data_IF_767095721755
#
_entry.id   IF_767095721755
#
_cell.length_a   1.000
_cell.length_b   1.000
_cell.length_c   1.000
_cell.angle_alpha   90.00
_cell.angle_beta   90.00
_cell.angle_gamma   90.00
#
_symmetry.space_group_name_H-M   'P 1'
#
loop_
_entity.id
_entity.type
_entity.pdbx_description
1 polymer ?
#
# COMPACT_ATOMS: atom_id res chain seq x y z
N UNK A 1 -61.45 -17.71 -33.69
CA UNK A 1 -61.77 -16.67 -34.67
C UNK A 1 -61.93 -15.39 -34.29
N UNK A 2 -60.96 -14.48 -35.09
CA UNK A 2 -59.37 -15.00 -35.46
C UNK A 2 -58.76 -13.56 -35.84
N UNK A 3 -57.20 -13.72 -35.12
CA UNK A 3 -56.40 -12.54 -35.58
C UNK A 3 -56.37 -11.47 -34.89
N UNK A 4 -55.68 -10.34 -34.23
CA UNK A 4 -54.07 -10.66 -35.28
C UNK A 4 -53.15 -9.86 -34.14
N UNK A 5 -52.06 -9.91 -33.91
CA UNK A 5 -51.09 -9.35 -33.10
C UNK A 5 -50.71 -8.07 -33.84
N UNK A 6 -49.35 -7.26 -32.79
CA UNK A 6 -48.70 -6.79 -33.46
C UNK A 6 -47.86 -5.87 -32.04
N UNK A 7 -46.77 -6.63 -31.86
CA UNK A 7 -45.68 -6.61 -30.74
C UNK A 7 -45.04 -5.53 -31.05
N UNK A 8 -44.48 -4.58 -30.16
CA UNK A 8 -43.36 -3.77 -30.72
C UNK A 8 -42.19 -3.54 -29.73
N UNK A 9 -41.46 -4.18 -29.17
CA UNK A 9 -40.19 -4.30 -28.09
C UNK A 9 -39.14 -3.24 -28.46
N UNK A 10 -38.94 -2.96 -27.45
CA UNK A 10 -37.06 -2.06 -26.84
C UNK A 10 -37.02 -0.57 -27.88
N UNK A 11 -36.56 0.42 -27.17
CA UNK A 11 -35.27 1.22 -27.02
C UNK A 11 -35.62 2.47 -26.17
N UNK A 12 -34.49 2.09 -25.26
CA UNK A 12 -33.18 2.42 -25.69
C UNK A 12 -32.72 3.48 -24.80
N UNK A 13 -32.33 3.89 -24.06
CA UNK A 13 -31.64 5.10 -23.50
C UNK A 13 -30.77 6.34 -24.27
N UNK A 14 -31.54 7.05 -24.47
CA UNK A 14 -30.51 8.51 -25.35
C UNK A 14 -29.60 9.09 -24.51
N UNK A 15 -28.27 8.64 -24.45
CA UNK A 15 -26.78 9.58 -23.82
C UNK A 15 -26.79 10.50 -25.13
N UNK A 16 -26.65 12.16 -24.09
CA UNK A 16 -26.41 12.96 -25.19
C UNK A 16 -24.85 12.87 -24.99
N UNK A 17 -24.23 13.31 -26.27
CA UNK A 17 -22.79 13.55 -26.27
C UNK A 17 -22.82 15.13 -27.34
N UNK A 18 -22.25 15.83 -26.72
CA UNK A 18 -22.07 17.06 -27.45
C UNK A 18 -20.90 16.80 -27.68
N UNK A 19 -20.20 17.46 -28.90
CA UNK A 19 -19.44 17.57 -29.93
C UNK A 19 -19.42 18.37 -31.29
N UNK A 20 -19.29 19.63 -30.22
CA UNK A 20 -19.32 20.90 -31.66
C UNK A 20 -17.89 21.18 -32.34
N UNK A 21 -17.29 20.54 -33.38
CA UNK A 21 -16.40 20.93 -34.33
C UNK A 21 -16.59 21.55 -35.17
N UNK A 22 -16.20 22.73 -34.85
CA UNK A 22 -15.57 23.98 -36.29
C UNK A 22 -14.62 23.42 -37.36
N UNK A 23 -15.35 23.20 -38.71
CA UNK A 23 -13.91 22.83 -39.92
C UNK A 23 -14.42 24.39 -40.35
N UNK A 24 -13.41 24.71 -40.46
CA UNK A 24 -13.38 25.74 -41.40
C UNK A 24 -12.12 25.41 -42.77
N UNK A 25 -12.46 26.01 -43.81
CA UNK A 25 -11.46 25.98 -45.18
C UNK A 25 -11.56 25.06 -46.14
N UNK A 26 -12.35 25.42 -47.24
CA UNK A 26 -12.06 25.52 -48.52
C UNK A 26 -11.40 24.64 -49.38
N UNK A 27 -11.81 24.42 -50.50
CA UNK A 27 -11.30 23.75 -51.56
C UNK A 27 -11.61 21.95 -51.49
N UNK A 28 -12.54 21.73 -52.49
CA UNK A 28 -13.51 20.65 -52.96
C UNK A 28 -12.31 20.26 -53.61
N UNK A 29 -12.49 18.79 -52.79
CA UNK A 29 -12.47 17.26 -54.01
C UNK A 29 -13.28 16.29 -52.74
N UNK A 30 -14.05 15.56 -53.34
CA UNK A 30 -14.92 14.20 -52.97
C UNK A 30 -14.31 13.54 -53.11
N UNK A 31 -13.62 12.41 -52.04
CA UNK A 31 -13.35 11.42 -52.76
C UNK A 31 -13.78 9.98 -51.86
N UNK A 32 -14.70 9.23 -51.80
CA UNK A 32 -15.49 8.24 -51.25
C UNK A 32 -14.92 7.15 -51.55
N UNK A 33 -14.10 6.60 -50.42
CA UNK A 33 -12.79 5.10 -50.44
C UNK A 33 -13.97 3.98 -49.22
N UNK A 34 -14.71 3.17 -49.26
CA UNK A 34 -14.80 2.04 -48.88
C UNK A 34 -13.70 1.13 -48.30
N UNK A 35 -13.84 1.31 -46.72
CA UNK A 35 -13.07 0.09 -45.73
C UNK A 35 -13.33 -1.03 -45.74
N UNK A 36 -13.80 -1.75 -45.89
CA UNK A 36 -13.99 -3.21 -45.02
C UNK A 36 -12.99 -4.25 -45.38
N UNK A 37 -12.49 -4.88 -44.47
CA UNK A 37 -11.71 -6.12 -44.42
C UNK A 37 -10.19 -5.92 -44.90
N UNK A 38 -9.47 -6.07 -43.90
CA UNK A 38 -8.35 -7.24 -43.22
C UNK A 38 -7.41 -6.47 -41.92
N UNK A 39 -7.43 -7.67 -41.18
CA UNK A 39 -6.19 -7.60 -40.25
C UNK A 39 -5.33 -6.76 -40.31
N UNK A 40 -4.58 -6.02 -38.61
CA UNK A 40 -3.11 -5.38 -39.11
C UNK A 40 -3.03 -5.80 -37.20
N UNK A 41 -1.67 -5.98 -37.26
CA UNK A 41 -0.85 -6.21 -35.76
C UNK A 41 -0.64 -4.47 -35.87
N UNK A 42 -0.36 -3.71 -34.35
CA UNK A 42 0.73 -2.90 -34.43
C UNK A 42 2.04 -3.54 -34.14
N UNK A 43 2.85 -3.42 -34.82
CA UNK A 43 4.16 -3.14 -34.92
C UNK A 43 5.20 -2.23 -33.59
N UNK A 44 5.88 -2.63 -32.69
CA UNK A 44 6.07 -1.66 -32.35
C UNK A 44 7.40 -1.73 -32.96
N UNK A 45 8.34 -0.31 -33.08
CA UNK A 45 9.70 -0.11 -33.65
C UNK A 45 10.80 -0.47 -32.21
N UNK A 46 11.53 -2.19 -32.41
CA UNK A 46 12.61 -1.86 -32.06
C UNK A 46 13.78 -2.86 -32.59
N UNK A 47 14.90 -2.71 -33.18
CA UNK A 47 15.77 -3.20 -33.34
C UNK A 47 15.86 -3.42 -34.92
N UNK A 48 17.52 -2.83 -35.11
CA UNK A 48 18.52 -4.12 -35.25
C UNK A 48 20.09 -3.29 -35.05
N UNK A 49 20.58 -3.75 -33.98
CA UNK A 49 22.10 -3.64 -33.73
C UNK A 49 22.59 -5.06 -33.31
N UNK A 50 22.84 -5.90 -34.18
CA UNK A 50 22.95 -7.34 -33.63
C UNK A 50 24.62 -7.18 -34.15
N UNK A 51 25.56 -7.57 -33.14
CA UNK A 51 26.76 -8.51 -33.37
C UNK A 51 27.33 -8.97 -34.80
N UNK A 52 28.22 -8.83 -35.22
CA UNK A 52 29.58 -9.54 -35.57
C UNK A 52 30.87 -9.33 -35.38
N UNK A 53 30.91 -10.59 -34.06
CA UNK A 53 32.54 -10.85 -34.29
C UNK A 53 32.82 -12.10 -34.70
N UNK A 54 34.20 -12.46 -35.14
CA UNK A 54 34.70 -13.94 -36.33
C UNK A 54 34.13 -13.92 -37.29
N UNK A 55 35.30 -13.81 -38.60
CA UNK A 55 35.93 -14.83 -38.93
C UNK A 55 36.54 -14.00 -39.79
N UNK A 56 38.48 -13.95 -40.26
CA UNK A 56 39.43 -13.08 -40.55
C UNK A 56 39.43 -13.68 -42.42
N UNK A 57 40.08 -12.95 -42.61
CA UNK A 57 40.96 -13.04 -44.14
C UNK A 57 40.59 -12.29 -45.39
N UNK A 58 41.21 -11.49 -45.94
CA UNK A 58 41.77 -10.91 -46.94
C UNK A 58 41.69 -9.28 -47.03
N UNK A 59 43.76 -9.08 -46.62
CA UNK A 59 44.39 -8.35 -47.61
C UNK A 59 44.44 -6.79 -47.69
N UNK A 60 45.23 -6.26 -47.61
CA UNK A 60 45.71 -4.62 -48.10
C UNK A 60 45.41 -4.54 -49.69
N UNK A 61 45.23 -2.64 -49.79
CA UNK A 61 46.37 -2.00 -50.36
C UNK A 61 45.50 -0.32 -50.03
N UNK A 62 46.21 0.49 -50.21
CA UNK A 62 45.99 1.83 -50.04
C UNK A 62 45.40 2.81 -50.68
N UNK A 63 44.60 4.13 -50.82
CA UNK A 63 45.15 5.11 -51.43
C UNK A 63 43.73 5.95 -51.59
N UNK A 64 44.50 7.24 -51.41
CA UNK A 64 43.47 8.04 -52.19
C UNK A 64 42.27 9.15 -51.73
N UNK A 65 42.71 10.30 -50.62
CA UNK A 65 41.98 11.58 -50.29
C UNK A 65 41.01 12.24 -51.77
N UNK A 66 40.39 12.99 -51.68
CA UNK A 66 40.46 14.33 -52.17
C UNK A 66 39.77 15.20 -50.90
N UNK A 67 40.08 16.18 -50.98
CA UNK A 67 39.92 17.58 -50.19
C UNK A 67 38.82 18.34 -50.97
N UNK A 68 37.40 18.40 -50.13
CA UNK A 68 37.29 20.19 -50.75
C UNK A 68 37.36 20.97 -49.49
N UNK A 69 37.39 22.27 -49.42
CA UNK A 69 37.69 23.80 -48.35
C UNK A 69 36.25 23.71 -47.58
N UNK A 70 36.54 24.27 -46.19
CA UNK A 70 36.18 25.46 -45.72
C UNK A 70 34.90 26.12 -45.40
N UNK A 71 35.43 26.27 -43.63
CA UNK A 71 35.02 27.40 -43.07
C UNK A 71 35.49 27.13 -41.83
N UNK A 72 36.15 27.61 -41.03
CA UNK A 72 36.82 27.54 -39.80
C UNK A 72 35.23 28.70 -38.71
N UNK A 73 35.01 28.50 -37.29
CA UNK A 73 35.33 29.26 -36.63
C UNK A 73 35.65 28.61 -35.12
N UNK A 74 36.33 28.98 -34.34
CA UNK A 74 36.72 27.95 -32.93
C UNK A 74 35.74 28.43 -31.87
N UNK A 75 35.82 27.36 -31.23
CA UNK A 75 35.66 27.22 -29.81
C UNK A 75 37.79 26.77 -28.89
N UNK A 76 37.88 27.99 -28.32
CA UNK A 76 38.44 28.44 -27.65
C UNK A 76 38.91 27.98 -26.15
N UNK A 77 39.43 26.96 -25.49
CA UNK A 77 39.36 26.72 -23.93
C UNK A 77 40.05 27.43 -23.38
N UNK A 78 40.36 27.58 -22.73
CA UNK A 78 41.14 27.49 -21.81
C UNK A 78 41.34 27.38 -20.20
N UNK A 79 42.32 26.46 -20.57
CA UNK A 79 43.15 25.72 -18.94
C UNK A 79 43.92 26.74 -18.15
N UNK A 80 44.09 27.46 -16.87
CA UNK A 80 44.83 27.88 -15.98
C UNK A 80 44.54 27.22 -14.67
N UNK A 81 45.83 26.47 -14.43
CA UNK A 81 45.79 25.55 -12.72
C UNK A 81 47.22 26.63 -12.64
N UNK A 82 46.67 27.20 -11.48
CA UNK A 82 47.95 26.91 -10.26
C UNK A 82 47.69 27.19 -9.10
N UNK A 83 47.94 26.42 -8.41
CA UNK A 83 48.77 26.34 -6.24
C UNK A 83 48.18 27.49 -5.73
N UNK A 84 47.92 27.21 -4.26
CA UNK A 84 48.83 27.01 -3.17
C UNK A 84 47.20 26.47 -2.27
N UNK A 85 47.77 25.93 -1.34
CA UNK A 85 47.13 24.80 -0.36
C UNK A 85 47.19 25.41 0.76
N UNK A 86 46.08 24.89 1.64
CA UNK A 86 45.83 25.17 3.30
C UNK A 86 44.90 24.32 3.40
N UNK A 87 45.35 23.72 4.86
CA UNK A 87 45.24 22.65 5.38
C UNK A 87 43.57 22.22 6.04
N UNK A 88 43.25 20.68 6.33
CA UNK A 88 42.20 20.62 6.34
C UNK A 88 41.59 20.58 7.93
N UNK A 89 40.06 20.70 7.80
CA UNK A 89 39.23 20.06 9.26
C UNK A 89 37.63 19.47 8.51
N UNK A 90 37.58 18.18 9.12
CA UNK A 90 36.14 17.78 9.78
C UNK A 90 34.93 17.88 9.01
N UNK A 91 34.28 16.81 8.63
CA UNK A 91 32.86 16.54 8.01
C UNK A 91 32.13 16.57 9.01
N UNK A 92 31.77 17.88 9.12
CA UNK A 92 30.31 18.07 10.28
C UNK A 92 29.18 18.39 9.56
N UNK A 93 27.94 17.26 9.83
CA UNK A 93 26.67 17.37 8.69
C UNK A 93 25.92 18.21 9.34
N UNK A 94 26.10 19.45 8.82
CA UNK A 94 24.94 20.53 9.49
C UNK A 94 23.90 20.57 8.53
N UNK A 95 22.67 20.70 9.39
CA UNK A 95 21.56 20.37 8.46
C UNK A 95 21.28 22.21 7.44
N UNK A 96 21.08 21.73 6.65
CA UNK A 96 20.65 22.92 5.90
C UNK A 96 19.21 23.28 6.14
N UNK A 97 19.07 24.31 7.12
CA UNK A 97 17.86 25.04 6.81
C UNK A 97 17.99 25.90 5.67
N UNK A 98 16.95 25.94 5.09
CA UNK A 98 16.66 27.05 3.34
C UNK A 98 16.21 28.23 4.07
N UNK A 99 17.02 28.95 4.49
CA UNK A 99 16.85 30.55 4.72
C UNK A 99 16.06 30.76 3.53
N UNK A 100 14.59 31.13 3.53
CA UNK A 100 14.06 32.17 2.67
C UNK A 100 14.61 33.42 2.40
N UNK A 101 15.47 33.55 1.40
CA UNK A 101 15.34 35.23 0.88
C UNK A 101 14.16 35.14 0.28
N UNK A 102 13.79 35.85 1.00
CA UNK A 102 12.48 36.77 0.70
C UNK A 102 12.88 37.88 -0.22
N UNK A 103 12.92 37.96 -1.48
CA UNK A 103 13.51 39.86 -2.03
C UNK A 103 11.94 39.93 -2.28
N UNK A 104 11.46 41.08 -1.59
CA UNK A 104 10.11 42.00 -1.82
C UNK A 104 10.13 42.52 -2.97
N UNK A 105 9.47 41.88 -3.98
CA UNK A 105 9.24 42.78 -5.31
C UNK A 105 8.41 43.76 -5.25
N UNK A 106 10.04 45.31 -5.49
CA UNK A 106 9.39 46.44 -6.30
C UNK A 106 8.47 46.66 -7.15
N UNK A 107 7.34 46.96 -6.83
CA UNK A 107 6.00 47.23 -7.86
C UNK A 107 6.16 48.57 -8.52
N UNK A 108 7.24 48.87 -9.48
CA UNK A 108 6.81 50.02 -10.02
C UNK A 108 5.72 50.23 -11.42
N UNK A 109 4.52 50.69 -11.33
CA UNK A 109 2.86 50.91 -11.67
C UNK A 109 3.43 52.31 -12.72
N UNK A 110 4.02 52.12 -14.17
CA UNK A 110 4.05 52.49 -15.16
C UNK A 110 2.71 53.00 -15.89
N UNK A 111 1.72 53.79 -16.01
CA UNK A 111 0.68 54.10 -16.74
C UNK A 111 0.27 53.91 -17.70
N UNK A 112 1.47 54.56 -18.68
CA UNK A 112 1.62 54.77 -20.33
C UNK A 112 1.39 53.38 -21.18
N UNK A 113 1.62 52.20 -20.89
CA UNK A 113 1.66 51.05 -21.75
C UNK A 113 1.22 49.59 -21.08
N UNK A 114 -0.09 49.38 -21.43
CA UNK A 114 -1.04 47.91 -21.03
C UNK A 114 -0.49 46.84 -21.52
N UNK A 115 0.89 46.66 -22.55
CA UNK A 115 1.14 45.66 -23.47
C UNK A 115 2.48 44.69 -22.44
N UNK A 116 2.94 45.09 -22.20
CA UNK A 116 4.24 44.23 -21.13
C UNK A 116 3.25 43.20 -20.42
N UNK A 117 3.17 41.95 -20.73
CA UNK A 117 2.74 40.78 -20.40
C UNK A 117 4.33 39.96 -19.62
N UNK A 118 4.81 40.30 -18.58
CA UNK A 118 6.44 39.65 -17.86
C UNK A 118 5.56 38.39 -18.09
N UNK A 119 5.56 37.91 -18.97
CA UNK A 119 5.48 36.11 -18.58
C UNK A 119 6.95 35.90 -17.43
N UNK A 120 6.38 35.93 -16.68
CA UNK A 120 7.30 35.27 -15.21
C UNK A 120 6.87 33.51 -15.81
N UNK A 121 7.83 33.12 -16.45
CA UNK A 121 7.52 31.50 -16.82
C UNK A 121 8.04 30.73 -14.98
N UNK A 122 7.35 31.04 -14.52
CA UNK A 122 7.23 30.12 -13.24
C UNK A 122 6.97 28.82 -13.52
N UNK A 123 8.58 28.30 -13.32
CA UNK A 123 8.92 26.84 -13.87
C UNK A 123 8.19 25.89 -12.15
N UNK A 124 6.73 25.82 -12.02
CA UNK A 124 6.39 25.29 -10.48
C UNK A 124 7.25 23.44 -10.83
N UNK A 125 7.94 23.35 -9.90
CA UNK A 125 8.45 22.34 -9.63
C UNK A 125 7.72 21.22 -10.04
N UNK A 126 7.63 20.28 -11.09
CA UNK A 126 7.05 19.07 -11.67
C UNK A 126 7.07 18.27 -10.10
N UNK A 127 6.51 18.08 -9.08
CA UNK A 127 6.41 16.87 -7.79
C UNK A 127 5.48 15.94 -8.59
N UNK A 128 6.37 14.88 -8.85
CA UNK A 128 5.34 13.65 -8.97
C UNK A 128 5.65 12.60 -7.91
N UNK A 129 5.07 12.61 -6.91
CA UNK A 129 4.33 12.10 -5.61
C UNK A 129 2.92 11.22 -6.01
N UNK A 130 3.47 9.96 -5.52
CA UNK A 130 2.68 8.76 -5.71
C UNK A 130 1.61 9.09 -3.89
N UNK A 131 0.69 8.51 -4.09
CA UNK A 131 -0.91 9.12 -3.37
C UNK A 131 -0.37 8.42 -1.53
N UNK A 132 -0.17 6.81 -2.31
CA UNK A 132 0.18 6.29 -0.86
C UNK A 132 1.11 6.55 0.26
N UNK A 133 2.11 7.34 -0.29
CA UNK A 133 4.06 7.46 -0.29
C UNK A 133 3.75 9.18 0.35
N UNK A 134 2.73 9.60 -0.15
CA UNK A 134 2.29 11.11 0.48
C UNK A 134 1.60 11.03 2.06
N UNK A 135 0.14 9.53 2.04
CA UNK A 135 -0.15 9.38 2.97
C UNK A 135 0.87 8.49 4.36
N UNK A 136 1.93 8.35 3.91
CA UNK A 136 2.62 7.67 4.92
C UNK A 136 2.48 6.06 4.87
N UNK A 137 1.46 5.26 4.33
CA UNK A 137 0.80 4.58 4.52
C UNK A 137 1.76 3.30 3.93
N UNK A 138 3.08 3.48 2.89
CA UNK A 138 3.45 1.92 2.14
C UNK A 138 4.98 2.52 2.08
N UNK A 139 5.81 1.85 1.90
CA UNK A 139 7.38 1.81 1.80
C UNK A 139 7.32 1.43 0.08
N UNK A 140 7.34 2.06 -0.61
CA UNK A 140 7.64 1.34 -1.93
C UNK A 140 8.72 0.55 -2.37
N UNK A 141 9.83 0.47 -1.58
CA UNK A 141 11.10 -0.11 -1.96
C UNK A 141 10.73 -1.48 -1.22
N UNK A 142 10.17 -1.86 0.00
CA UNK A 142 9.97 -3.03 0.43
C UNK A 142 8.85 -3.92 -0.39
N UNK A 143 7.70 -3.17 -0.76
CA UNK A 143 7.07 -3.52 -1.66
C UNK A 143 6.93 -4.57 -3.02
N UNK A 144 7.97 -3.40 -3.48
CA UNK A 144 8.52 -3.92 -4.71
C UNK A 144 9.47 -5.06 -4.90
N UNK A 145 10.17 -5.39 -3.57
CA UNK A 145 10.80 -7.05 -3.45
C UNK A 145 9.53 -7.80 -3.05
N UNK A 146 8.97 -7.91 -2.01
CA UNK A 146 7.77 -8.28 -1.66
C UNK A 146 6.74 -9.05 -3.15
N UNK A 147 6.31 -8.03 -3.96
CA UNK A 147 5.24 -8.29 -5.34
C UNK A 147 5.89 -9.07 -6.20
N UNK A 148 7.37 -8.49 -6.59
CA UNK A 148 8.04 -9.30 -8.13
C UNK A 148 8.39 -10.63 -7.64
N UNK A 149 7.92 -11.07 -8.55
CA UNK A 149 7.96 -12.42 -8.50
C UNK A 149 8.72 -12.79 -10.01
N UNK A 150 9.29 -14.16 -10.05
CA UNK A 150 10.24 -14.88 -10.68
C UNK A 150 9.31 -15.00 -12.08
N UNK A 151 10.44 -14.28 -13.22
CA UNK A 151 9.54 -14.28 -14.82
C UNK A 151 8.96 -15.67 -15.34
N UNK A 152 10.07 -16.22 -14.77
CA UNK A 152 9.55 -17.96 -15.36
C UNK A 152 8.31 -18.47 -14.46
N UNK A 153 7.93 -17.59 -13.37
CA UNK A 153 6.74 -18.09 -12.72
C UNK A 153 5.70 -17.49 -13.14
N UNK A 154 5.45 -16.85 -14.60
CA UNK A 154 4.95 -16.28 -15.35
C UNK A 154 3.39 -15.64 -14.31
N UNK A 155 2.38 -16.35 -14.30
CA UNK A 155 0.99 -16.07 -13.72
C UNK A 155 0.81 -16.55 -12.05
N UNK A 156 1.74 -17.10 -11.68
CA UNK A 156 1.75 -17.59 -10.60
C UNK A 156 1.64 -16.73 -9.47
N UNK A 157 0.53 -16.35 -8.54
CA UNK A 157 1.08 -14.76 -7.69
C UNK A 157 2.13 -15.20 -6.61
N UNK A 158 2.42 -14.43 -5.77
CA UNK A 158 3.43 -13.91 -5.06
C UNK A 158 2.47 -14.10 -3.81
N UNK A 159 1.92 -14.49 -2.60
CA UNK A 159 1.43 -14.47 -1.47
C UNK A 159 1.99 -13.60 0.02
N UNK A 160 1.42 -12.95 0.41
CA UNK A 160 1.79 -11.85 1.44
C UNK A 160 0.72 -12.22 2.72
N UNK A 161 1.53 -12.13 4.10
CA UNK A 161 0.95 -11.65 5.07
C UNK A 161 0.89 -10.72 5.27
N UNK A 162 -0.08 -10.22 5.15
CA UNK A 162 0.07 -8.42 5.32
C UNK A 162 -0.68 -8.34 6.91
N UNK A 163 0.37 -8.24 8.09
CA UNK A 163 -0.16 -7.81 9.10
C UNK A 163 -0.21 -6.83 9.61
N UNK A 164 -1.10 -5.84 10.14
CA UNK A 164 -1.55 -4.25 10.37
C UNK A 164 -2.22 -4.53 11.88
N UNK A 165 -1.08 -3.55 12.69
CA UNK A 165 -1.93 -2.90 13.97
C UNK A 165 -2.25 -1.69 14.01
N UNK A 166 -3.69 -1.65 14.02
CA UNK A 166 -4.19 0.08 14.24
C UNK A 166 -4.30 -0.35 15.94
N UNK A 167 -4.79 1.10 16.45
CA UNK A 167 -5.21 1.18 18.52
C UNK A 167 -5.85 0.33 18.68
N UNK A 168 -6.65 -0.46 18.42
CA UNK A 168 -7.75 -1.23 18.45
C UNK A 168 -8.16 -2.60 18.36
N UNK A 169 -7.58 -3.04 16.74
CA UNK A 169 -7.42 -4.15 16.05
C UNK A 169 -6.12 -4.61 15.67
N UNK A 170 -6.14 -5.47 15.53
CA UNK A 170 -5.10 -6.86 14.70
C UNK A 170 -5.79 -6.87 13.37
N UNK A 171 -4.99 -6.98 12.20
CA UNK A 171 -5.54 -7.24 10.70
C UNK A 171 -4.73 -8.33 10.41
N UNK A 172 -5.05 -9.41 10.20
CA UNK A 172 -4.23 -10.10 9.53
C UNK A 172 -4.88 -10.45 7.80
N UNK A 173 -3.99 -10.82 6.93
CA UNK A 173 -4.63 -10.98 5.26
C UNK A 173 -4.02 -11.30 4.78
N UNK A 174 -3.97 -12.56 3.58
CA UNK A 174 -3.46 -13.08 3.03
C UNK A 174 -3.85 -12.28 1.95
N UNK A 175 -2.53 -11.62 1.02
CA UNK A 175 -2.92 -10.73 -0.63
C UNK A 175 -1.62 -11.07 -0.98
N UNK A 176 -1.82 -10.97 -2.58
CA UNK A 176 -1.61 -11.22 -3.63
C UNK A 176 -1.46 -9.83 -4.70
N UNK A 177 -0.62 -9.84 -5.50
CA UNK A 177 -1.02 -8.39 -6.50
C UNK A 177 -1.72 -8.72 -7.80
N UNK A 178 -2.13 -7.79 -8.53
CA UNK A 178 -2.74 -7.96 -9.81
C UNK A 178 -2.36 -6.19 -9.90
N UNK A 179 -2.43 -6.60 -11.58
CA UNK A 179 -2.33 -4.94 -12.48
C UNK A 179 -3.08 -4.13 -11.72
N UNK A 180 -4.53 -4.37 -12.12
CA UNK A 180 -6.08 -3.46 -11.36
C UNK A 180 -5.57 -3.27 -9.71
N UNK A 181 -4.69 -3.86 -8.80
CA UNK A 181 -4.65 -3.94 -7.87
C UNK A 181 -4.86 -4.97 -6.42
N UNK A 182 -4.61 -4.77 -5.51
CA UNK A 182 -4.01 -6.26 -4.89
C UNK A 182 -5.44 -7.09 -3.94
N UNK A 183 -5.28 -8.04 -4.41
CA UNK A 183 -6.63 -9.25 -4.43
C UNK A 183 -6.32 -10.11 -2.78
N UNK A 184 -7.38 -9.89 -2.15
CA UNK A 184 -7.10 -10.57 -0.83
C UNK A 184 -7.72 -11.74 -1.14
N UNK A 185 -7.01 -12.92 -0.47
CA UNK A 185 -7.38 -14.39 -0.19
C UNK A 185 -8.46 -14.83 0.83
N UNK A 186 -7.93 -14.30 1.60
CA UNK A 186 -8.42 -14.08 3.15
C UNK A 186 -8.18 -13.02 3.80
N UNK A 187 -8.90 -13.14 5.11
CA UNK A 187 -9.11 -11.86 6.56
C UNK A 187 -9.17 -12.69 7.39
N UNK A 188 -8.56 -12.11 8.66
CA UNK A 188 -9.23 -12.60 9.89
C UNK A 188 -8.80 -10.68 10.34
N UNK A 189 -9.60 -10.39 11.61
CA UNK A 189 -9.72 -9.46 12.39
C UNK A 189 -10.08 -9.94 14.19
N UNK A 190 -8.96 -9.12 14.64
CA UNK A 190 -8.96 -9.43 16.54
C UNK A 190 -10.14 -9.27 16.90
N UNK A 191 -11.24 -8.31 16.23
CA UNK A 191 -12.82 -8.30 16.31
C UNK A 191 -13.96 -9.45 16.33
N UNK A 192 -13.01 -10.18 15.48
CA UNK A 192 -13.93 -11.38 15.56
C UNK A 192 -13.82 -12.51 16.66
N UNK A 193 -12.63 -12.11 17.55
CA UNK A 193 -11.73 -13.43 18.12
C UNK A 193 -12.63 -13.80 19.75
N UNK A 194 -13.71 -12.10 20.42
CA UNK A 194 -14.59 -12.86 21.06
C UNK A 194 -15.96 -13.72 20.98
N UNK A 195 -15.77 -14.17 19.84
CA UNK A 195 -16.87 -15.26 19.24
C UNK A 195 -16.00 -16.89 19.62
N UNK A 196 -14.57 -16.94 19.67
CA UNK A 196 -14.19 -17.88 19.64
C UNK A 196 -13.25 -17.65 21.70
N UNK A 197 -14.36 -17.11 22.54
CA UNK A 197 -13.63 -17.17 23.78
C UNK A 197 -12.89 -15.88 24.11
N UNK A 198 -12.31 -15.27 23.30
CA UNK A 198 -11.33 -14.08 23.74
C UNK A 198 -12.20 -13.07 23.73
N UNK A 199 -12.42 -12.41 24.86
CA UNK A 199 -12.98 -11.07 25.27
C UNK A 199 -12.41 -9.59 25.74
N UNK A 200 -11.34 -9.87 26.59
CA UNK A 200 -10.20 -8.94 26.62
C UNK A 200 -9.45 -9.26 25.67
N UNK A 201 -8.89 -7.71 25.69
CA UNK A 201 -7.27 -7.49 25.43
C UNK A 201 -6.84 -7.92 24.01
N UNK A 202 -7.45 -7.47 22.70
CA UNK A 202 -7.34 -8.13 21.29
C UNK A 202 -6.49 -7.31 20.57
N UNK A 203 -5.56 -6.51 21.13
CA UNK A 203 -4.31 -6.20 20.26
C UNK A 203 -2.74 -6.61 21.27
N UNK A 204 -3.01 -7.51 22.35
CA UNK A 204 -2.01 -8.45 23.01
C UNK A 204 -1.19 -9.07 22.09
N UNK A 205 -0.08 -9.83 22.12
CA UNK A 205 0.63 -10.88 21.56
C UNK A 205 -0.03 -11.89 21.60
N UNK A 206 -0.56 -12.20 22.57
CA UNK A 206 -1.61 -13.79 22.52
C UNK A 206 -2.69 -13.57 21.52
N UNK A 207 -3.48 -12.30 21.48
CA UNK A 207 -4.69 -12.24 20.20
C UNK A 207 -4.15 -12.05 18.81
N UNK A 208 -2.92 -11.51 18.59
CA UNK A 208 -2.03 -11.47 17.70
C UNK A 208 -1.84 -12.50 17.10
N UNK A 209 -1.10 -13.53 18.06
CA UNK A 209 -1.02 -15.36 18.09
C UNK A 209 -2.30 -15.78 17.43
N UNK A 210 -3.72 -15.53 17.78
CA UNK A 210 -4.98 -15.85 17.72
C UNK A 210 -5.19 -15.65 16.42
N UNK A 211 -5.01 -14.38 15.93
CA UNK A 211 -5.57 -13.67 14.67
C UNK A 211 -4.83 -14.79 13.30
N UNK A 212 -3.34 -15.05 13.71
CA UNK A 212 -2.78 -15.38 12.83
C UNK A 212 -3.21 -16.75 12.35
N UNK A 213 -3.07 -17.81 13.77
CA UNK A 213 -3.99 -18.90 13.69
C UNK A 213 -5.25 -19.06 13.15
N UNK A 214 -6.49 -18.51 13.04
CA UNK A 214 -7.29 -18.02 12.82
C UNK A 214 -7.70 -18.11 10.90
N UNK A 215 -6.64 -16.90 10.77
CA UNK A 215 -6.55 -16.41 9.70
C UNK A 215 -5.64 -17.80 8.48
N UNK A 216 -4.68 -18.60 9.02
CA UNK A 216 -4.36 -19.76 8.81
C UNK A 216 -5.24 -21.12 8.34
N UNK A 217 -5.76 -21.34 9.52
CA UNK A 217 -7.19 -22.31 9.51
C UNK A 217 -8.12 -22.13 8.11
N UNK A 218 -8.43 -20.37 8.34
CA UNK A 218 -8.95 -20.23 7.08
C UNK A 218 -9.14 -20.58 5.88
N UNK A 219 -7.39 -20.14 5.48
CA UNK A 219 -7.12 -19.97 4.43
C UNK A 219 -6.80 -21.68 3.90
N UNK A 220 -6.08 -22.75 5.08
CA UNK A 220 -6.62 -24.02 4.29
C UNK A 220 -7.77 -24.08 3.83
N UNK A 221 -8.92 -24.16 4.76
CA UNK A 221 -10.12 -24.56 4.55
C UNK A 221 -10.08 -24.47 2.95
N UNK A 222 -10.45 -23.26 3.12
CA UNK A 222 -10.68 -22.50 1.50
C UNK A 222 -9.91 -23.41 0.38
N UNK A 223 -8.53 -23.92 0.76
CA UNK A 223 -7.78 -24.24 -0.27
C UNK A 223 -8.04 -26.12 -0.26
N UNK A 224 -8.65 -26.29 0.42
CA UNK A 224 -9.00 -28.22 0.29
C UNK A 224 -7.62 -28.49 1.54
N UNK A 225 -6.65 -27.73 1.74
CA UNK A 225 -5.36 -28.51 2.82
C UNK A 225 -5.53 -28.81 4.05
N UNK A 226 -6.36 -28.40 4.81
CA UNK A 226 -6.78 -28.31 6.22
C UNK A 226 -6.31 -29.23 6.50
N UNK A 227 -6.97 -30.91 6.25
CA UNK A 227 -6.91 -31.81 6.68
C UNK A 227 -5.28 -32.33 7.02
N UNK A 228 -4.78 -31.86 5.74
CA UNK A 228 -3.20 -32.63 5.41
C UNK A 228 -2.17 -31.58 6.24
N UNK A 229 -2.13 -30.45 6.28
CA UNK A 229 -1.26 -29.50 7.09
C UNK A 229 -1.93 -28.83 8.15
N UNK A 230 -2.24 -30.00 9.48
CA UNK A 230 -2.64 -29.74 10.85
C UNK A 230 -1.74 -28.81 11.47
N UNK A 231 -0.48 -28.87 11.17
CA UNK A 231 0.59 -27.77 12.34
C UNK A 231 0.87 -28.45 13.16
N UNK A 232 1.14 -27.32 14.26
CA UNK A 232 1.52 -27.74 15.67
C UNK A 232 -0.33 -27.66 16.46
N UNK A 233 -0.32 -28.63 16.74
CA UNK A 233 -1.63 -28.34 17.50
C UNK A 233 -1.62 -27.60 19.19
N UNK A 234 -0.54 -28.29 19.68
CA UNK A 234 -0.27 -27.62 21.41
C UNK A 234 1.13 -26.80 20.50
N UNK A 235 0.71 -25.29 21.35
CA UNK A 235 2.38 -24.61 20.83
C UNK A 235 3.06 -24.95 22.14
N UNK A 236 4.41 -25.35 22.26
CA UNK A 236 5.66 -25.35 23.41
C UNK A 236 6.11 -24.45 23.01
N UNK A 237 6.20 -23.28 22.27
CA UNK A 237 7.06 -22.66 21.89
C UNK A 237 8.06 -22.95 21.08
N UNK A 238 8.34 -24.27 20.73
CA UNK A 238 9.59 -24.59 19.25
C UNK A 238 9.34 -24.05 18.22
N UNK A 239 10.20 -23.56 17.47
CA UNK A 239 9.88 -22.81 16.24
C UNK A 239 10.20 -23.64 14.99
N UNK A 240 9.19 -24.55 14.51
CA UNK A 240 9.27 -25.42 13.78
C UNK A 240 8.81 -24.55 12.61
N UNK A 241 9.22 -25.33 11.21
CA UNK A 241 8.47 -24.90 9.78
C UNK A 241 7.99 -26.06 9.56
N UNK A 242 6.53 -25.64 8.16
CA UNK A 242 5.65 -26.57 7.95
C UNK A 242 6.25 -27.15 6.88
N UNK A 243 6.91 -28.83 7.07
CA UNK A 243 8.17 -29.47 6.01
C UNK A 243 6.86 -30.22 5.51
N UNK A 244 7.55 -30.17 3.75
CA UNK A 244 6.52 -30.90 2.55
C UNK A 244 6.27 -32.58 2.79
N UNK A 245 4.60 -32.71 2.94
CA UNK A 245 4.94 -34.16 2.68
C UNK A 245 5.47 -34.53 1.25
N UNK A 246 5.78 -35.80 1.43
CA UNK A 246 6.21 -36.49 0.44
C UNK A 246 4.80 -36.61 -0.68
N UNK A 247 4.06 -37.49 -0.11
CA UNK A 247 2.62 -38.14 -0.86
C UNK A 247 1.56 -37.12 -1.15
N UNK A 248 2.13 -35.82 -0.81
CA UNK A 248 0.35 -34.58 -0.21
C UNK A 248 1.45 -33.05 -1.54
N UNK A 249 0.51 -32.19 -1.95
CA UNK A 249 0.28 -31.15 -2.27
C UNK A 249 1.39 -30.15 -1.67
N UNK A 250 2.50 -29.74 -2.19
CA UNK A 250 3.35 -28.72 -1.26
C UNK A 250 2.93 -27.76 -0.05
N UNK A 251 2.98 -27.35 1.01
CA UNK A 251 2.57 -25.93 2.19
C UNK A 251 2.22 -25.12 0.95
N UNK A 252 0.98 -24.36 2.02
CA UNK A 252 0.88 -23.10 1.06
C UNK A 252 1.89 -22.25 1.45
N UNK A 253 2.61 -21.35 0.62
CA UNK A 253 3.38 -20.52 0.76
C UNK A 253 3.23 -19.30 0.75
N UNK A 254 3.59 -18.27 1.87
CA UNK A 254 3.40 -16.77 2.28
C UNK A 254 4.54 -16.39 2.68
N UNK A 255 4.54 -14.97 2.35
CA UNK A 255 5.60 -14.33 3.14
C UNK A 255 5.15 -12.91 3.91
N UNK A 256 5.71 -12.66 5.33
CA UNK A 256 5.40 -11.57 5.69
C UNK A 256 5.78 -10.42 5.16
N UNK A 257 4.36 -9.48 5.17
CA UNK A 257 4.47 -7.82 5.23
C UNK A 257 4.31 -7.23 6.38
N UNK A 258 5.52 -6.65 6.87
CA UNK A 258 5.49 -5.74 8.02
C UNK A 258 4.72 -4.67 7.59
N UNK A 259 4.78 -3.95 6.34
CA UNK A 259 4.48 -2.79 6.11
C UNK A 259 6.04 -1.79 6.83
N UNK A 260 5.44 -1.02 7.55
CA UNK A 260 6.18 0.28 8.35
C UNK A 260 6.59 0.32 9.64
N UNK A 261 6.09 -1.06 10.02
CA UNK A 261 6.07 -1.65 11.44
C UNK A 261 8.02 -1.68 11.91
N UNK A 262 8.57 -1.05 12.77
CA UNK A 262 9.91 -1.45 12.83
C UNK A 262 9.89 -3.34 12.78
N UNK A 263 10.72 -3.89 12.49
CA UNK A 263 11.31 -4.94 12.89
C UNK A 263 12.03 -5.28 14.52
N UNK A 264 11.77 -5.13 15.64
CA UNK A 264 11.94 -5.41 16.47
C UNK A 264 11.40 -6.23 17.20
N UNK A 265 13.07 -7.08 18.00
CA UNK A 265 13.06 -7.87 18.84
C UNK A 265 10.98 -7.98 19.39
N UNK A 266 10.60 -9.36 19.75
CA UNK A 266 8.81 -8.75 20.68
C UNK A 266 8.20 -8.46 20.26
N UNK A 267 8.41 -8.10 18.82
CA UNK A 267 7.24 -7.33 18.02
C UNK A 267 5.80 -7.92 17.55
N UNK A 268 4.81 -7.75 18.33
CA UNK A 268 3.48 -8.55 17.94
C UNK A 268 3.25 -8.98 16.51
N UNK A 269 3.91 -8.48 15.55
CA UNK A 269 3.95 -8.70 14.64
C UNK A 269 4.13 -10.23 13.90
N UNK A 270 4.90 -10.56 14.56
CA UNK A 270 5.96 -11.97 14.48
C UNK A 270 4.49 -12.84 15.18
N UNK A 271 4.15 -12.16 16.34
CA UNK A 271 2.87 -13.04 17.49
C UNK A 271 1.79 -13.64 15.92
N UNK A 272 1.47 -12.54 15.30
CA UNK A 272 0.44 -13.52 13.93
C UNK A 272 1.33 -14.32 13.35
N UNK A 273 2.66 -13.97 12.68
CA UNK A 273 3.51 -14.94 11.86
C UNK A 273 3.50 -16.41 12.29
N UNK A 274 3.95 -16.31 13.95
CA UNK A 274 4.19 -17.35 14.40
C UNK A 274 2.38 -18.28 14.42
N UNK A 275 1.59 -17.75 14.67
CA UNK A 275 -0.02 -18.35 14.88
C UNK A 275 -0.15 -18.94 13.35
N UNK A 276 0.16 -17.77 12.24
CA UNK A 276 -0.06 -18.40 11.08
C UNK A 276 0.69 -19.86 10.61
N UNK A 277 2.04 -20.13 11.23
CA UNK A 277 3.02 -20.50 10.93
C UNK A 277 2.68 -21.99 11.86
N UNK A 278 2.24 -22.39 12.63
CA UNK A 278 1.60 -23.43 13.73
C UNK A 278 0.46 -23.68 12.79
N UNK A 279 -0.36 -22.63 12.14
CA UNK A 279 -1.80 -22.98 11.84
C UNK A 279 -1.77 -23.95 10.36
N UNK A 280 -0.49 -24.19 10.38
CA UNK A 280 0.07 -24.47 8.82
C UNK A 280 0.67 -24.13 7.73
N UNK A 281 0.56 -22.94 8.13
CA UNK A 281 1.12 -22.23 6.55
C UNK A 281 2.73 -21.92 6.39
N UNK A 282 3.34 -22.48 5.40
CA UNK A 282 4.99 -21.88 5.20
C UNK A 282 5.21 -20.75 5.08
N UNK A 283 5.65 -20.30 6.09
CA UNK A 283 6.34 -19.09 6.56
C UNK A 283 7.58 -18.88 6.26
N UNK A 284 8.32 -18.41 5.79
CA UNK A 284 10.01 -19.03 6.00
C UNK A 284 10.66 -17.71 6.71
N UNK A 285 11.24 -18.34 8.26
CA UNK A 285 11.22 -17.19 8.94
C UNK A 285 12.66 -17.77 9.90
N UNK A 286 12.75 -16.72 10.71
CA UNK A 286 14.01 -17.13 11.55
C UNK A 286 13.87 -16.92 13.26
N UNK A 287 14.26 -17.46 14.51
CA UNK A 287 13.74 -17.34 15.70
C UNK A 287 14.17 -15.87 16.30
N UNK A 288 14.82 -15.35 15.93
CA UNK A 288 15.72 -14.14 16.28
C UNK A 288 14.84 -13.23 16.44
N UNK A 289 13.93 -13.18 15.68
CA UNK A 289 12.95 -12.19 16.31
C UNK A 289 11.87 -12.00 17.15
N UNK A 290 11.21 -13.07 17.69
CA UNK A 290 10.37 -13.78 19.03
C UNK A 290 11.08 -13.54 20.38
N UNK A 291 9.84 -13.34 21.29
CA UNK A 291 10.86 -12.53 22.65
C UNK A 291 11.33 -13.99 23.35
N UNK A 292 11.96 -13.71 24.05
CA UNK A 292 13.10 -14.84 24.83
C UNK A 292 14.00 -14.73 23.87
N UNK A 293 14.17 -14.42 22.96
CA UNK A 293 15.39 -14.41 22.00
C UNK A 293 16.81 -13.86 22.74
N UNK A 294 17.75 -14.94 23.23
CA UNK A 294 18.87 -13.99 23.86
C UNK A 294 20.04 -13.14 22.40
N UNK A 295 20.72 -12.33 22.57
CA UNK A 295 21.49 -11.97 21.02
C UNK A 295 23.03 -12.42 21.44
N UNK A 296 23.49 -12.58 22.72
CA UNK A 296 24.87 -13.06 22.97
C UNK A 296 24.54 -14.66 23.05
N UNK A 297 23.81 -15.24 23.37
CA UNK A 297 23.51 -16.86 23.45
C UNK A 297 23.11 -17.41 22.12
N UNK A 298 22.39 -16.67 20.99
CA UNK A 298 21.73 -17.17 19.83
C UNK A 298 20.74 -18.24 19.95
N UNK A 299 20.41 -18.14 21.16
CA UNK A 299 19.71 -18.92 21.24
C UNK A 299 17.89 -18.88 21.73
N UNK A 300 16.87 -19.45 21.30
CA UNK A 300 15.47 -18.65 21.68
C UNK A 300 15.02 -20.01 23.20
N UNK A 301 14.47 -19.51 23.78
CA UNK A 301 14.12 -19.97 25.21
C UNK A 301 12.83 -20.11 24.84
N UNK A 302 12.45 -21.10 25.15
CA UNK A 302 10.94 -21.71 23.67
C UNK A 302 10.12 -21.30 25.20
N UNK A 303 9.86 -21.33 26.50
CA UNK A 303 9.53 -21.12 28.01
C UNK A 303 8.46 -19.77 28.08
N UNK A 304 9.90 -19.04 27.33
CA UNK A 304 9.50 -17.50 27.35
C UNK A 304 8.66 -17.28 26.25
N UNK A 305 8.61 -17.64 24.87
CA UNK A 305 7.98 -17.79 24.06
C UNK A 305 6.44 -18.58 23.90
N UNK A 306 5.76 -19.70 24.84
CA UNK A 306 5.39 -20.17 25.17
C UNK A 306 4.43 -19.42 26.47
N UNK A 307 4.67 -18.89 26.84
CA UNK A 307 4.50 -17.74 27.74
C UNK A 307 3.81 -16.64 27.52
N UNK A 308 4.36 -16.11 26.50
CA UNK A 308 3.58 -15.02 25.80
C UNK A 308 2.42 -14.86 24.69
N UNK A 309 2.65 -16.55 24.14
CA UNK A 309 1.19 -17.09 23.15
C UNK A 309 -0.28 -17.49 24.30
N UNK A 310 0.38 -17.77 25.35
CA UNK A 310 -1.07 -17.83 26.62
C UNK A 310 -1.28 -16.31 27.17
N UNK A 311 -0.51 -15.48 27.11
CA UNK A 311 -0.75 -14.21 27.70
C UNK A 311 -0.10 -14.08 29.18
N UNK A 312 0.42 -15.03 29.58
CA UNK A 312 1.39 -15.02 30.67
C UNK A 312 1.95 -13.73 31.41
N UNK A 313 2.40 -12.72 30.37
CA UNK A 313 2.90 -11.51 30.38
C UNK A 313 2.15 -10.50 31.01
N UNK A 314 1.03 -10.81 30.60
CA UNK A 314 -0.66 -9.67 31.21
C UNK A 314 -0.71 -10.39 32.39
N UNK A 315 -0.98 -11.79 32.73
CA UNK A 315 -1.08 -12.26 34.07
C UNK A 315 -0.21 -11.96 35.18
N UNK A 316 1.06 -11.58 34.91
CA UNK A 316 2.21 -11.36 36.02
C UNK A 316 1.80 -9.81 36.05
N UNK A 317 1.72 -9.36 35.14
CA UNK A 317 1.30 -7.72 35.00
C UNK A 317 -0.06 -7.65 35.70
N UNK A 318 -1.01 -8.24 35.80
CA UNK A 318 -2.56 -8.24 36.67
C UNK A 318 -2.25 -8.32 38.20
N UNK A 319 -1.21 -9.36 38.40
CA UNK A 319 -1.10 -10.02 39.67
C UNK A 319 -0.10 -8.97 40.34
N UNK A 320 0.93 -8.37 39.72
CA UNK A 320 1.94 -7.24 39.96
C UNK A 320 1.25 -5.73 40.17
N UNK A 321 -0.25 -5.79 39.48
CA UNK A 321 -0.72 -4.31 39.87
C UNK A 321 -1.48 -4.27 41.09
N UNK A 322 -2.20 -6.08 41.20
CA UNK A 322 -3.08 -6.17 42.53
C UNK A 322 -2.60 -5.95 43.82
N UNK A 323 -1.23 -6.00 43.73
CA UNK A 323 -0.17 -6.46 44.78
C UNK A 323 0.33 -4.35 45.21
N UNK A 324 0.35 -3.64 44.24
CA UNK A 324 0.71 -1.92 44.26
C UNK A 324 -0.46 -1.27 44.51
N UNK A 325 -1.04 -1.47 42.81
CA UNK A 325 -2.17 -0.01 42.81
C UNK A 325 -3.27 -0.53 42.14
N UNK A 326 -4.75 -0.75 42.98
CA UNK A 326 -5.50 -1.06 42.61
C UNK A 326 -6.44 -0.17 42.12
N UNK A 327 -6.40 1.25 41.68
CA UNK A 327 -6.91 2.19 41.01
C UNK A 327 -6.49 1.99 39.51
N UNK A 328 -4.65 1.47 39.40
CA UNK A 328 -4.18 1.79 37.62
C UNK A 328 -4.89 0.03 37.43
N UNK A 329 -5.07 -0.24 38.23
CA UNK A 329 -5.70 -2.28 38.07
C UNK A 329 -7.28 -1.78 37.16
N UNK A 330 -8.00 -1.48 38.16
CA UNK A 330 -9.16 -0.87 37.52
C UNK A 330 -9.76 -0.12 36.32
N UNK A 331 -8.27 0.63 36.32
CA UNK A 331 -8.47 1.70 34.62
C UNK A 331 -7.65 0.85 33.72
N UNK A 332 -6.74 0.06 33.79
CA UNK A 332 -6.35 -1.03 33.02
C UNK A 332 -7.26 -1.73 32.19
N UNK A 333 -7.73 -2.97 33.48
CA UNK A 333 -8.47 -3.78 33.06
C UNK A 333 -10.08 -3.69 34.03
N UNK A 334 -10.00 -2.50 33.34
CA UNK A 334 -11.83 -2.33 33.51
C UNK A 334 -12.46 -3.49 32.35
N UNK A 335 -11.86 -3.95 31.31
CA UNK A 335 -12.95 -4.61 30.46
C UNK A 335 -12.77 -6.63 31.21
N UNK A 336 -11.71 -6.69 31.83
CA UNK A 336 -11.60 -8.24 32.65
C UNK A 336 -11.92 -8.19 33.73
N UNK A 337 -12.61 -7.04 34.33
CA UNK A 337 -13.17 -7.19 35.49
C UNK A 337 -14.61 -6.89 34.92
N UNK A 338 -14.90 -6.69 34.11
CA UNK A 338 -16.77 -6.58 33.38
C UNK A 338 -16.83 -8.06 33.14
N UNK A 339 -15.81 -9.09 32.82
CA UNK A 339 -15.79 -9.78 32.30
C UNK A 339 -15.77 -10.95 33.17
N UNK A 340 -15.53 -11.09 34.30
CA UNK A 340 -15.13 -11.37 35.10
C UNK A 340 -13.63 -12.62 35.35
N UNK A 341 -12.88 -12.46 34.42
CA UNK A 341 -11.46 -12.97 34.01
C UNK A 341 -10.36 -12.61 35.54
N UNK A 342 -9.79 -13.50 36.22
CA UNK A 342 -8.61 -13.54 36.78
C UNK A 342 -7.40 -13.38 35.98
N UNK A 343 -6.03 -13.28 36.65
CA UNK A 343 -5.22 -13.50 36.05
C UNK A 343 -4.33 -15.23 35.31
N UNK A 344 -5.15 -16.24 36.34
CA UNK A 344 -4.95 -17.73 36.58
C UNK A 344 -5.80 -18.09 35.25
N UNK A 345 -7.20 -17.67 34.66
CA UNK A 345 -7.86 -17.95 33.57
C UNK A 345 -7.77 -17.39 32.66
N UNK A 346 -6.31 -16.72 32.09
CA UNK A 346 -6.31 -16.44 30.96
C UNK A 346 -5.44 -17.41 30.13
N UNK A 347 -4.82 -18.35 30.97
CA UNK A 347 -3.67 -19.69 30.06
C UNK A 347 -4.93 -20.30 29.35
N UNK A 348 -6.08 -20.72 30.28
CA UNK A 348 -7.54 -21.48 30.14
C UNK A 348 -8.44 -21.03 28.93
N UNK A 349 -8.52 -19.93 28.89
CA UNK A 349 -8.89 -18.63 27.88
C UNK A 349 -8.77 -18.81 26.42
N UNK A 350 -6.82 -18.38 26.69
CA UNK A 350 -6.49 -19.19 25.17
C UNK A 350 -6.20 -20.14 24.66
N UNK A 351 -5.83 -21.46 25.42
CA UNK A 351 -5.91 -22.92 24.97
C UNK A 351 -7.35 -23.24 24.32
N UNK A 352 -8.68 -22.78 24.92
CA UNK A 352 -9.81 -23.47 24.73
C UNK A 352 -10.42 -21.92 23.09
N UNK A 353 -9.92 -20.94 23.34
CA UNK A 353 -9.73 -20.15 21.52
C UNK A 353 -8.98 -20.85 21.12
N UNK A 354 -7.94 -21.10 20.66
CA UNK A 354 -7.16 -22.13 19.60
C UNK A 354 -7.98 -23.53 19.22
N UNK A 355 -8.87 -24.54 20.44
CA UNK A 355 -9.51 -25.30 20.10
C UNK A 355 -10.94 -25.05 19.01
N UNK A 356 -11.27 -23.92 19.80
CA UNK A 356 -12.40 -23.50 19.33
C UNK A 356 -12.32 -23.07 17.34
N UNK A 357 -11.37 -22.19 17.52
CA UNK A 357 -10.72 -21.61 16.38
C UNK A 357 -10.62 -22.92 15.35
N UNK A 358 -9.79 -23.65 15.36
CA UNK A 358 -9.43 -24.87 14.71
C UNK A 358 -11.17 -25.64 14.33
N UNK A 359 -11.76 -25.93 15.50
CA UNK A 359 -12.83 -27.00 15.28
C UNK A 359 -13.98 -25.78 13.78
N UNK A 360 -13.91 -24.30 14.23
CA UNK A 360 -14.94 -23.34 13.27
C UNK A 360 -14.23 -22.05 12.80
N UNK A 361 -13.27 -22.59 11.87
CA UNK A 361 -12.33 -21.33 11.20
C UNK A 361 -13.37 -20.60 9.96
N UNK A 362 -14.72 -20.90 9.72
CA UNK A 362 -15.28 -20.73 9.27
C UNK A 362 -15.68 -18.41 9.41
N UNK A 363 -15.46 -17.79 8.60
CA UNK A 363 -16.11 -16.36 8.38
C UNK A 363 -17.57 -16.25 8.80
N UNK A 364 -18.18 -15.83 10.46
CA UNK A 364 -19.61 -15.44 9.50
C UNK A 364 -19.98 -14.08 9.90
N UNK A 365 -19.88 -13.21 8.45
CA UNK A 365 -20.45 -11.92 8.40
C UNK A 365 -21.49 -11.39 9.65
N UNK A 366 -21.13 -9.94 9.78
CA UNK A 366 -22.01 -9.46 10.62
C UNK A 366 -23.53 -9.09 10.05
N UNK A 367 -24.51 -9.30 10.60
CA UNK A 367 -25.70 -8.19 9.91
C UNK A 367 -25.83 -6.74 9.66
N UNK A 368 -25.65 -6.58 8.95
CA UNK A 368 -26.04 -5.11 8.61
C UNK A 368 -27.28 -4.73 8.08
N UNK A 369 -27.81 -3.69 9.12
CA UNK A 369 -28.77 -2.75 8.60
C UNK A 369 -29.14 -2.59 7.16
N UNK A 370 -29.86 -2.52 6.22
CA UNK A 370 -29.71 -2.22 5.15
C UNK A 370 -31.30 -0.96 5.39
N UNK A 371 -31.08 0.10 4.60
CA UNK A 371 -32.00 1.12 4.38
C UNK A 371 -33.07 0.48 3.83
N UNK A 372 -34.46 1.01 4.34
CA UNK A 372 -35.77 0.28 3.18
C UNK A 372 -35.25 1.15 1.82
N UNK A 373 -36.15 -0.14 0.93
CA UNK A 373 -35.81 0.49 -0.58
C UNK A 373 -36.54 1.83 -0.53
N UNK A 374 -36.10 2.31 -0.99
CA UNK A 374 -36.68 3.79 -1.75
C UNK A 374 -35.77 5.30 -0.94
N UNK A 375 -35.23 4.67 0.29
CA UNK A 375 -34.76 5.73 1.89
C UNK A 375 -33.39 6.17 0.88
N UNK A 376 -33.30 7.56 0.86
CA UNK A 376 -32.09 8.06 0.68
C UNK A 376 -31.09 8.27 1.69
N UNK A 377 -29.91 7.35 1.89
CA UNK A 377 -29.27 7.40 2.81
C UNK A 377 -28.14 8.83 3.26
N UNK A 378 -28.56 9.36 4.11
CA UNK A 378 -28.10 10.72 4.64
C UNK A 378 -26.80 10.81 4.28
N UNK A 379 -25.99 11.68 3.02
CA UNK A 379 -25.08 11.96 3.13
C UNK A 379 -24.46 13.87 3.84
N UNK A 380 -23.53 13.14 4.61
CA UNK A 380 -23.23 14.60 5.00
C UNK A 380 -22.23 15.18 4.38
N UNK A 381 -21.61 14.58 3.12
CA UNK A 381 -19.97 15.43 2.61
C UNK A 381 -21.04 16.69 1.80
N UNK A 382 -20.06 18.02 2.02
CA UNK A 382 -20.15 18.84 1.56
C UNK A 382 -20.10 19.05 -0.03
N UNK A 383 -21.31 18.95 -1.18
CA UNK A 383 -20.94 19.00 -2.14
C UNK A 383 -20.34 19.96 -2.60
N UNK A 384 -19.71 20.07 -3.82
CA UNK A 384 -18.54 20.81 -4.43
C UNK A 384 -19.67 22.11 -4.98
N UNK A 385 -19.51 23.29 -4.63
CA UNK A 385 -20.38 24.59 -5.29
C UNK A 385 -20.29 24.60 -6.95
N UNK A 386 -20.94 24.67 -7.54
CA UNK A 386 -21.27 24.79 -9.15
C UNK A 386 -20.86 26.22 -9.72
N UNK A 387 -20.47 26.33 -10.92
CA UNK A 387 -20.04 27.33 -11.47
C UNK A 387 -20.86 28.97 -11.41
N UNK A 388 -21.59 28.60 -11.65
CA UNK A 388 -23.18 29.68 -10.64
C UNK A 388 -22.73 29.84 -9.32
N UNK A 389 -22.84 29.50 -8.14
CA UNK A 389 -22.15 29.38 -6.79
C UNK A 389 -21.21 30.07 -7.10
N UNK A 390 -19.97 29.58 -7.47
CA UNK A 390 -18.75 30.49 -7.26
C UNK A 390 -18.72 31.81 -8.05
N UNK A 391 -19.13 32.12 -9.36
CA UNK A 391 -19.02 33.54 -9.68
C UNK A 391 -20.19 34.59 -8.47
N UNK A 392 -21.21 33.99 -7.91
CA UNK A 392 -22.47 34.74 -6.83
C UNK A 392 -21.20 35.20 -5.97
N UNK A 393 -20.85 33.76 -5.23
CA UNK A 393 -20.10 34.27 -3.96
C UNK A 393 -18.93 35.08 -4.56
N UNK A 394 -18.28 35.58 -5.26
CA UNK A 394 -16.69 36.29 -5.77
C UNK A 394 -17.49 38.08 -5.63
N UNK A 395 -19.17 37.49 -6.58
CA UNK A 395 -19.61 38.97 -7.04
C UNK A 395 -20.12 39.58 -5.65
N UNK A 396 -20.43 38.87 -4.73
CA UNK A 396 -20.83 39.13 -3.16
C UNK A 396 -19.63 39.32 -2.27
N UNK A 397 -18.86 39.09 -2.22
CA UNK A 397 -17.27 39.18 -2.19
C UNK A 397 -16.73 40.50 -2.19
N UNK A 398 -16.71 41.05 -3.89
CA UNK A 398 -16.55 42.16 -4.08
C UNK A 398 -16.91 43.33 -3.78
N UNK A 399 -18.27 43.46 -3.80
CA UNK A 399 -20.01 44.06 -3.18
C UNK A 399 -19.55 44.46 -2.07
N UNK A 400 -19.10 43.45 -1.36
CA UNK A 400 -18.73 43.41 0.40
C UNK A 400 -18.02 44.62 0.49
N UNK A 401 -16.22 44.35 0.03
CA UNK A 401 -15.52 44.77 0.20
C UNK A 401 -15.52 46.28 -0.39
N UNK A 402 -16.33 46.52 -1.51
CA UNK A 402 -16.20 47.92 -2.41
C UNK A 402 -17.24 48.70 -1.25
N UNK A 403 -18.30 47.85 -0.65
CA UNK A 403 -18.69 49.09 0.50
C UNK A 403 -18.20 49.04 2.15
N UNK A 404 -17.77 48.22 2.20
CA UNK A 404 -16.30 48.40 3.45
C UNK A 404 -15.10 49.65 3.01
N UNK A 405 -14.69 49.36 2.06
CA UNK A 405 -13.98 50.42 1.85
C UNK A 405 -13.63 51.92 1.38
N UNK A 406 -15.01 52.05 0.35
CA UNK A 406 -15.91 52.91 0.00
C UNK A 406 -16.75 54.05 0.83
N UNK A 407 -17.46 53.07 1.94
CA UNK A 407 -18.12 53.15 3.22
C UNK A 407 -17.55 53.85 4.10
N UNK A 408 -16.27 54.59 4.35
CA UNK A 408 -15.85 54.87 4.82
C UNK A 408 -15.74 56.51 4.62
N UNK A 409 -17.61 57.26 4.88
CA UNK A 409 -17.52 58.73 5.31
C UNK A 409 -19.35 58.91 5.09
N UNK A 410 -19.59 58.27 5.99
CA UNK A 410 -20.73 58.60 6.60
C UNK A 410 -21.41 58.59 7.75
#
# INVERSE_FOLDING_TARGET
MDGMDAGWMKGGEMMCIGGMVSVGVADGRQEIVNANVWNGLPLSPIAVRQSYQDQGLLQALPGQVPQTQGSTIFFRSYLILLLTGFRGAVVQTRRYNVERVVHKPLISYNPDNPSLSILVFCSLPRTTLSCTRTEGKTDYYARKRLVVQAKNKYNSPKYRLVVRFTNTDVIAQIVYAKIQGDFILTSAYSHELPRYGIKGGLTNWAAAYATGLLLARRTLVKLGLADKYVGVTEPDGTVSEVEALENAPRPFKAFLDVGLKRTSTGSRVFAALKGASDGGIFIPHSENRFPGYDVEGKKLDAEVLRKYIYGGHVAEYMEYLEGEDEEKYKRQFSTFLKEGLASDDLEGMYKDAHKEIRANPAFKPTEKKKPAAGEKVKVYKEKRLNLKQRKNKIAQKKAHWEKKNLGGDE
#
